data_IF_223863584576
#
_entry.id   IF_223863584576
#
_cell.length_a   1.000
_cell.length_b   1.000
_cell.length_c   1.000
_cell.angle_alpha   90.00
_cell.angle_beta   90.00
_cell.angle_gamma   90.00
#
_symmetry.space_group_name_H-M   'P 1'
#
loop_
_entity.id
_entity.type
_entity.pdbx_description
1 polymer ?
#
# COMPACT_ATOMS: atom_id res chain seq x y z
N UNK A 1 15.87 -19.27 -9.02
CA UNK A 1 15.29 -20.37 -7.63
C UNK A 1 13.95 -20.04 -8.03
N UNK A 2 13.48 -21.44 -7.99
CA UNK A 2 11.88 -22.54 -8.51
C UNK A 2 11.52 -22.86 -7.33
N UNK A 3 10.60 -21.89 -7.00
CA UNK A 3 9.98 -22.54 -5.25
C UNK A 3 9.26 -24.21 -5.65
N UNK A 4 9.34 -24.96 -4.81
CA UNK A 4 9.01 -26.03 -5.12
C UNK A 4 9.94 -27.42 -5.63
N UNK A 5 10.56 -26.99 -6.63
CA UNK A 5 12.10 -27.28 -7.20
C UNK A 5 13.70 -27.40 -6.52
N UNK A 6 13.37 -26.18 -6.26
CA UNK A 6 14.94 -25.66 -5.35
C UNK A 6 14.71 -25.40 -3.83
N UNK A 7 13.53 -25.23 -3.21
CA UNK A 7 13.12 -25.29 -2.00
C UNK A 7 11.86 -24.39 -2.04
N UNK A 8 11.71 -24.10 -0.32
CA UNK A 8 9.90 -23.46 -0.11
C UNK A 8 10.41 -21.90 -0.54
N UNK A 9 9.64 -21.34 -0.62
CA UNK A 9 9.57 -20.25 -0.49
C UNK A 9 9.72 -18.91 0.36
N UNK A 10 10.42 -19.28 1.70
CA UNK A 10 11.01 -19.00 2.84
C UNK A 10 12.65 -19.12 2.30
N UNK A 11 12.78 -20.13 2.31
CA UNK A 11 14.41 -20.44 1.76
C UNK A 11 14.97 -19.52 0.25
N UNK A 12 13.87 -19.30 -0.74
CA UNK A 12 13.95 -18.73 -1.74
C UNK A 12 14.37 -17.11 -1.53
N UNK A 13 13.76 -16.68 -0.31
CA UNK A 13 14.21 -15.38 0.38
C UNK A 13 15.22 -15.26 1.16
N UNK A 14 15.62 -16.29 1.80
CA UNK A 14 16.88 -16.43 2.22
C UNK A 14 18.09 -16.34 1.42
N UNK A 15 17.92 -17.17 0.46
CA UNK A 15 18.75 -17.23 -0.65
C UNK A 15 19.10 -15.94 -1.66
N UNK A 16 17.83 -15.02 -1.70
CA UNK A 16 17.95 -13.94 -2.08
C UNK A 16 18.50 -12.92 -1.55
N UNK A 17 18.41 -12.95 -0.03
CA UNK A 17 18.76 -12.17 0.72
C UNK A 17 20.71 -12.70 1.15
N UNK A 18 20.75 -13.54 0.44
CA UNK A 18 22.22 -13.94 0.76
C UNK A 18 22.84 -14.46 2.12
N UNK A 19 21.67 -15.17 2.83
CA UNK A 19 21.58 -15.60 4.23
C UNK A 19 21.81 -17.42 4.11
N UNK A 20 21.20 -18.04 3.04
CA UNK A 20 21.14 -18.98 2.84
C UNK A 20 23.29 -19.97 2.84
N UNK A 21 23.25 -20.74 3.77
CA UNK A 21 24.51 -21.32 3.92
C UNK A 21 24.65 -22.20 2.36
N UNK A 22 25.77 -22.06 2.34
CA UNK A 22 26.52 -23.41 1.09
C UNK A 22 25.47 -23.44 -0.25
N UNK A 23 24.78 -22.13 -0.42
CA UNK A 23 24.30 -22.50 -1.66
C UNK A 23 24.53 -21.91 -2.67
N UNK A 24 24.90 -21.98 -4.24
CA UNK A 24 25.55 -21.25 -4.96
C UNK A 24 24.72 -19.69 -5.13
N UNK A 25 23.77 -19.53 -4.80
CA UNK A 25 22.85 -18.63 -4.40
C UNK A 25 23.01 -17.18 -3.77
N UNK A 26 24.32 -17.50 -3.16
CA UNK A 26 25.02 -15.87 -3.02
C UNK A 26 25.19 -14.92 -3.64
N UNK A 27 25.11 -14.69 -4.54
CA UNK A 27 25.02 -13.65 -5.94
C UNK A 27 25.05 -12.06 -5.68
N UNK A 28 23.93 -12.47 -4.43
CA UNK A 28 23.44 -10.84 -4.14
C UNK A 28 24.59 -9.58 -3.87
N UNK A 29 25.59 -10.86 -3.68
CA UNK A 29 27.11 -9.92 -2.82
C UNK A 29 27.22 -8.67 -3.83
N UNK A 30 27.36 -8.60 -5.30
CA UNK A 30 28.36 -8.18 -5.84
C UNK A 30 28.22 -8.12 -7.31
N UNK A 31 28.00 -6.97 -8.13
CA UNK A 31 27.86 -6.79 -9.73
C UNK A 31 26.37 -6.39 -10.17
N UNK A 32 25.33 -6.02 -9.28
CA UNK A 32 24.55 -5.43 -10.04
C UNK A 32 23.41 -6.37 -10.86
N UNK A 33 23.27 -7.81 -10.32
CA UNK A 33 22.72 -8.87 -11.19
C UNK A 33 21.71 -9.08 -10.03
N UNK A 34 20.80 -8.89 -11.18
CA UNK A 34 19.04 -9.58 -10.58
C UNK A 34 19.16 -11.25 -10.06
N UNK A 35 18.61 -11.22 -9.20
CA UNK A 35 18.07 -12.46 -8.48
C UNK A 35 16.67 -12.62 -8.21
N UNK A 36 16.22 -13.91 -9.35
CA UNK A 36 15.04 -14.15 -9.79
C UNK A 36 14.40 -15.22 -8.94
N UNK A 37 13.22 -15.13 -8.30
CA UNK A 37 12.17 -16.45 -7.53
C UNK A 37 11.57 -16.55 -8.76
N UNK A 38 11.07 -17.51 -9.43
CA UNK A 38 9.99 -18.12 -9.74
C UNK A 38 9.13 -18.71 -8.72
N UNK A 39 7.51 -18.58 -8.42
CA UNK A 39 6.99 -19.20 -7.74
C UNK A 39 5.53 -19.90 -8.60
N UNK A 40 5.39 -21.10 -8.91
CA UNK A 40 4.56 -21.69 -9.40
C UNK A 40 3.11 -21.78 -8.69
N UNK A 41 1.99 -21.90 -9.83
CA UNK A 41 0.55 -21.34 -8.79
C UNK A 41 0.42 -22.49 -7.50
N UNK A 42 0.06 -22.01 -6.78
CA UNK A 42 -0.30 -22.68 -5.60
C UNK A 42 -0.43 -21.45 -4.19
N UNK A 43 -0.18 -22.21 -2.77
CA UNK A 43 -0.63 -20.91 -1.65
C UNK A 43 0.89 -21.50 -0.92
N UNK A 44 1.54 -20.10 -0.72
CA UNK A 44 2.78 -19.85 0.17
C UNK A 44 2.54 -19.44 1.14
N UNK A 45 2.57 -19.85 2.12
CA UNK A 45 2.81 -19.01 4.01
C UNK A 45 4.26 -18.86 4.21
N UNK A 46 4.32 -17.84 4.37
CA UNK A 46 5.41 -17.02 4.90
C UNK A 46 6.11 -17.32 6.29
N UNK A 47 6.83 -17.81 6.99
CA UNK A 47 7.22 -17.99 8.58
C UNK A 47 7.93 -16.57 8.56
N UNK A 48 8.06 -15.84 7.76
CA UNK A 48 9.05 -14.48 8.29
C UNK A 48 10.44 -14.41 8.34
N UNK A 49 10.98 -13.57 8.50
CA UNK A 49 12.35 -13.65 9.23
C UNK A 49 12.53 -12.00 9.51
N UNK A 50 11.57 -11.61 9.91
CA UNK A 50 11.43 -10.25 11.03
C UNK A 50 11.41 -10.81 12.41
N UNK A 51 12.43 -9.80 13.19
CA UNK A 51 11.99 -9.59 14.72
C UNK A 51 11.81 -8.26 15.09
N UNK A 52 10.05 -8.94 16.12
CA UNK A 52 10.04 -7.16 16.16
C UNK A 52 10.55 -7.06 17.83
N UNK A 53 10.86 -6.07 17.48
CA UNK A 53 12.08 -5.25 19.06
C UNK A 53 11.39 -4.51 19.95
N UNK A 54 10.04 -5.37 20.71
CA UNK A 54 9.68 -4.23 21.73
C UNK A 54 10.61 -3.77 23.11
N UNK A 55 10.64 -2.14 23.18
CA UNK A 55 11.72 -1.99 24.22
C UNK A 55 10.64 -1.67 25.56
N UNK A 56 10.73 -2.71 26.54
CA UNK A 56 9.33 -2.59 27.39
C UNK A 56 8.29 -3.84 27.33
N UNK A 57 7.38 -3.28 27.97
CA UNK A 57 5.69 -3.66 27.91
C UNK A 57 5.34 -3.62 26.51
N UNK A 58 4.91 -4.28 26.15
CA UNK A 58 4.05 -4.25 24.47
C UNK A 58 3.18 -2.55 24.35
N UNK A 59 3.22 -1.47 23.55
CA UNK A 59 2.51 -0.41 23.94
C UNK A 59 0.93 -0.61 23.92
N UNK A 60 0.33 -0.15 24.70
CA UNK A 60 -0.58 -0.32 25.19
C UNK A 60 -1.55 0.82 24.17
N UNK A 61 -2.77 0.02 23.88
CA UNK A 61 -3.28 0.67 22.71
C UNK A 61 -4.19 2.19 22.96
N UNK A 62 -4.92 2.32 21.86
CA UNK A 62 -5.79 3.49 22.19
C UNK A 62 -6.93 3.45 23.40
N UNK A 63 -6.89 2.27 23.34
CA UNK A 63 -8.53 2.15 24.46
C UNK A 63 -7.48 1.63 25.95
N UNK A 64 -5.94 1.43 26.43
CA UNK A 64 -5.44 1.33 26.91
C UNK A 64 -5.12 -0.25 27.72
N UNK A 65 -5.82 -1.15 26.49
CA UNK A 65 -5.33 -2.91 26.30
C UNK A 65 -4.00 -3.00 26.16
N UNK A 66 -3.54 -3.81 26.76
CA UNK A 66 -1.86 -4.16 26.55
C UNK A 66 -1.98 -4.71 25.67
N UNK A 67 -1.12 -4.75 24.44
CA UNK A 67 -0.70 -5.60 23.68
C UNK A 67 -0.28 -6.58 23.83
N UNK A 68 0.15 -8.03 23.12
CA UNK A 68 0.66 -9.28 23.29
C UNK A 68 2.21 -8.99 23.67
N UNK A 69 2.75 -9.16 24.36
CA UNK A 69 4.57 -9.20 24.72
C UNK A 69 5.02 -9.61 23.19
N UNK A 70 5.27 -9.03 21.95
CA UNK A 70 5.79 -9.67 21.41
C UNK A 70 7.51 -9.65 20.78
N UNK A 71 8.63 -9.15 22.20
CA UNK A 71 9.91 -8.60 22.17
C UNK A 71 10.47 -10.03 21.34
N UNK A 72 11.15 -9.91 20.75
CA UNK A 72 11.51 -11.21 20.33
C UNK A 72 10.87 -12.02 19.47
N UNK A 73 9.40 -11.94 19.10
CA UNK A 73 8.78 -12.47 18.21
C UNK A 73 8.91 -12.38 17.11
N UNK A 74 8.35 -13.36 16.03
CA UNK A 74 8.00 -12.80 14.62
C UNK A 74 6.50 -12.98 14.80
N UNK A 75 5.87 -12.10 14.17
CA UNK A 75 4.61 -11.57 13.61
C UNK A 75 4.52 -12.15 12.13
N UNK A 76 5.07 -13.52 11.20
CA UNK A 76 5.33 -13.49 10.17
C UNK A 76 5.60 -12.37 9.04
N UNK A 77 6.19 -11.46 9.75
CA UNK A 77 7.20 -10.24 8.81
C UNK A 77 8.27 -10.80 7.91
N UNK A 78 8.14 -10.40 6.36
CA UNK A 78 9.40 -11.27 6.07
C UNK A 78 10.11 -9.83 4.82
N UNK A 79 11.47 -9.95 5.19
CA UNK A 79 12.04 -8.80 5.10
C UNK A 79 12.76 -9.06 3.68
N UNK A 80 13.18 -8.52 2.82
CA UNK A 80 13.80 -7.98 1.60
C UNK A 80 14.82 -7.31 1.78
N UNK A 81 16.09 -8.00 2.02
CA UNK A 81 17.54 -7.16 2.51
C UNK A 81 18.53 -6.77 1.48
N UNK A 82 18.61 -7.42 0.41
CA UNK A 82 18.96 -7.00 -1.09
C UNK A 82 18.51 -6.58 -2.27
N UNK A 83 19.17 -5.60 -2.82
CA UNK A 83 18.46 -5.37 -4.15
C UNK A 83 18.77 -5.66 -5.17
N UNK A 84 17.82 -5.19 -6.04
CA UNK A 84 18.00 -6.44 -7.45
C UNK A 84 17.20 -7.58 -7.56
N UNK A 85 16.34 -7.71 -6.08
CA UNK A 85 14.92 -9.28 -6.13
C UNK A 85 13.75 -8.80 -7.06
N UNK A 86 13.98 -9.82 -7.71
CA UNK A 86 12.62 -9.85 -8.60
C UNK A 86 11.87 -11.27 -7.79
N UNK A 87 10.25 -11.19 -7.71
CA UNK A 87 9.29 -12.20 -7.23
C UNK A 87 8.70 -12.78 -8.53
N UNK A 88 8.73 -13.68 -9.24
CA UNK A 88 7.63 -13.82 -10.43
C UNK A 88 6.54 -14.98 -9.91
N UNK A 89 5.55 -14.57 -9.90
CA UNK A 89 4.47 -15.65 -9.73
C UNK A 89 4.06 -16.57 -11.41
N UNK A 90 3.23 -17.62 -11.37
CA UNK A 90 2.64 -17.87 -12.69
C UNK A 90 1.91 -17.50 -13.02
N UNK A 91 0.91 -17.23 -12.10
CA UNK A 91 -0.22 -16.49 -12.54
C UNK A 91 -0.91 -15.51 -11.32
N UNK A 92 -1.37 -14.09 -11.49
CA UNK A 92 -2.10 -13.74 -10.38
C UNK A 92 -3.13 -14.19 -9.41
N UNK A 93 -3.93 -15.04 -10.03
CA UNK A 93 -5.20 -15.69 -9.02
C UNK A 93 -4.61 -16.54 -8.19
N UNK A 94 -3.87 -17.41 -8.67
CA UNK A 94 -3.52 -18.44 -8.25
C UNK A 94 -1.86 -18.74 -7.69
N UNK A 95 -1.29 -17.98 -7.97
CA UNK A 95 0.36 -17.58 -7.13
C UNK A 95 -0.16 -17.11 -5.79
N UNK A 96 -0.54 -17.36 -4.68
CA UNK A 96 -0.63 -16.70 -3.42
C UNK A 96 0.35 -17.19 -2.59
N UNK A 97 1.09 -15.82 -2.32
CA UNK A 97 1.75 -15.79 -0.73
C UNK A 97 1.17 -14.60 0.35
N UNK A 98 1.19 -15.07 1.27
CA UNK A 98 0.39 -14.96 2.42
C UNK A 98 1.23 -14.99 3.53
N UNK A 99 1.24 -14.16 4.35
CA UNK A 99 1.41 -14.38 5.82
C UNK A 99 0.16 -14.07 7.03
N UNK A 100 0.46 -14.13 8.41
CA UNK A 100 -0.48 -14.17 9.23
C UNK A 100 -0.41 -13.70 10.59
N UNK A 101 -0.09 -12.48 10.93
CA UNK A 101 0.46 -11.76 11.59
C UNK A 101 -0.59 -12.11 13.03
N UNK A 102 -0.42 -11.79 14.03
CA UNK A 102 -1.05 -12.08 15.48
C UNK A 102 -1.24 -11.09 16.04
N UNK A 103 -0.59 -9.75 15.60
CA UNK A 103 -0.48 -8.44 16.71
C UNK A 103 -0.68 -7.66 15.52
N UNK A 104 -1.98 -6.26 15.55
CA UNK A 104 -2.10 -5.60 14.72
C UNK A 104 -0.44 -4.59 14.60
N UNK A 105 -0.67 -3.78 13.51
CA UNK A 105 0.63 -2.87 13.69
C UNK A 105 1.46 -2.31 12.37
N UNK A 106 1.26 -0.91 11.99
CA UNK A 106 1.86 -0.75 10.68
C UNK A 106 3.28 -0.99 10.89
N UNK A 107 4.36 -1.35 10.03
CA UNK A 107 5.58 -1.47 10.07
C UNK A 107 5.95 -3.03 10.41
N UNK A 108 4.95 -3.47 11.05
CA UNK A 108 5.74 -4.80 11.43
C UNK A 108 4.72 -5.98 11.21
N UNK A 109 3.96 -5.84 10.01
CA UNK A 109 3.14 -6.96 10.09
C UNK A 109 3.34 -7.50 8.67
N UNK A 110 3.88 -7.18 7.72
CA UNK A 110 3.85 -6.66 6.19
C UNK A 110 4.01 -8.22 5.38
N UNK A 111 3.24 -8.63 4.89
CA UNK A 111 3.90 -9.95 4.16
C UNK A 111 4.96 -10.09 3.81
N UNK A 112 5.46 -8.73 2.84
CA UNK A 112 6.56 -8.56 2.47
C UNK A 112 7.11 -6.88 2.64
N UNK A 113 8.78 -7.23 3.39
CA UNK A 113 9.07 -5.43 3.77
C UNK A 113 10.07 -5.48 3.14
N UNK A 114 10.33 -4.36 2.13
CA UNK A 114 11.89 -4.00 1.70
C UNK A 114 12.52 -2.81 2.11
N UNK A 115 13.36 -3.27 2.97
CA UNK A 115 14.07 -2.50 3.61
C UNK A 115 14.88 -0.95 3.42
N UNK A 116 14.87 -0.22 4.06
CA UNK A 116 15.72 0.67 3.48
C UNK A 116 17.18 0.44 3.08
N UNK A 117 17.35 1.33 1.67
CA UNK A 117 18.70 1.37 1.17
C UNK A 117 18.79 -0.15 0.23
N UNK A 118 17.47 -0.83 -0.28
CA UNK A 118 17.34 -1.39 -1.08
C UNK A 118 16.44 -0.71 -2.64
N UNK A 119 17.64 -1.24 -3.52
CA UNK A 119 16.69 -0.71 -4.92
C UNK A 119 16.45 -1.74 -5.76
N UNK A 120 15.50 -1.59 -6.68
CA UNK A 120 14.57 -2.38 -8.00
C UNK A 120 14.46 -3.46 -7.40
N UNK A 121 13.49 -3.95 -5.78
CA UNK A 121 12.32 -4.25 -6.32
C UNK A 121 11.53 -4.96 -7.10
N UNK A 122 11.23 -5.99 -7.91
CA UNK A 122 10.04 -5.97 -8.37
C UNK A 122 9.19 -7.74 -8.32
N UNK A 123 8.11 -6.95 -8.56
CA UNK A 123 6.95 -8.52 -8.25
C UNK A 123 6.66 -8.38 -9.32
N UNK A 124 5.66 -9.57 -10.15
CA UNK A 124 5.00 -9.53 -11.10
C UNK A 124 4.11 -11.04 -11.00
N UNK A 125 2.80 -11.34 -11.89
CA UNK A 125 1.82 -12.15 -11.91
C UNK A 125 1.63 -12.87 -10.78
N UNK A 126 1.36 -12.37 -9.29
CA UNK A 126 1.15 -13.31 -7.87
C UNK A 126 -0.15 -12.41 -7.22
N UNK A 127 -0.27 -13.04 -5.66
CA UNK A 127 -1.25 -12.17 -4.97
C UNK A 127 -0.46 -12.04 -3.78
N UNK A 128 -0.13 -11.25 -3.32
CA UNK A 128 0.37 -11.06 -1.82
C UNK A 128 -1.25 -10.92 -0.93
N UNK A 129 -1.11 -11.19 0.19
CA UNK A 129 -1.95 -11.71 0.74
C UNK A 129 -1.56 -11.26 2.24
N UNK A 130 -2.43 -10.38 3.23
CA UNK A 130 -1.89 -10.66 4.70
C UNK A 130 -3.54 -10.91 5.56
N UNK A 131 -3.05 -11.84 6.24
CA UNK A 131 -4.16 -12.68 6.70
C UNK A 131 -4.93 -12.38 8.28
N UNK A 132 -4.58 -10.73 8.88
CA UNK A 132 -4.50 -10.32 9.82
C UNK A 132 -6.01 -10.48 10.16
N UNK A 133 -6.67 -11.22 11.42
CA UNK A 133 -7.90 -11.03 11.30
C UNK A 133 -8.54 -9.83 12.01
N UNK A 134 -8.84 -9.12 11.02
CA UNK A 134 -9.14 -7.29 11.19
C UNK A 134 -10.85 -7.50 12.04
N UNK A 135 -10.96 -8.20 11.02
CA UNK A 135 -12.98 -8.18 12.01
C UNK A 135 -13.16 -8.67 13.50
N UNK A 136 -12.42 -9.45 13.90
CA UNK A 136 -12.23 -10.35 15.38
C UNK A 136 -11.35 -9.20 16.03
N UNK A 137 -10.19 -8.57 15.75
CA UNK A 137 -9.47 -7.44 16.32
C UNK A 137 -10.42 -6.40 16.43
N UNK A 138 -11.24 -5.98 15.76
CA UNK A 138 -12.17 -4.77 15.24
C UNK A 138 -13.54 -5.07 16.57
N UNK A 139 -13.90 -6.32 16.27
CA UNK A 139 -15.15 -6.92 17.68
C UNK A 139 -15.22 -6.18 18.57
N UNK A 140 -16.47 -5.53 18.91
CA UNK A 140 -16.73 -4.67 19.79
C UNK A 140 -15.55 -3.50 20.24
N UNK A 141 -14.85 -2.65 18.86
CA UNK A 141 -14.82 -1.28 19.18
C UNK A 141 -15.59 -0.59 18.55
N UNK A 142 -15.78 1.01 18.99
CA UNK A 142 -16.66 1.48 18.09
C UNK A 142 -15.51 2.08 16.89
N UNK A 143 -16.15 2.09 15.92
CA UNK A 143 -15.80 2.83 14.63
C UNK A 143 -14.73 4.32 14.60
N UNK A 144 -14.14 4.32 15.75
CA UNK A 144 -13.37 5.61 16.13
C UNK A 144 -12.10 5.24 16.72
N UNK A 145 -11.83 4.16 17.52
CA UNK A 145 -10.81 3.76 18.14
C UNK A 145 -9.99 2.40 18.39
N UNK A 146 -10.67 1.77 17.31
CA UNK A 146 -9.71 0.53 17.12
C UNK A 146 -9.06 0.66 15.37
N UNK A 147 -7.48 0.17 15.50
CA UNK A 147 -6.83 0.13 14.81
C UNK A 147 -6.65 -1.59 14.62
N UNK A 148 -6.55 -1.71 12.96
CA UNK A 148 -6.37 -3.29 12.65
C UNK A 148 -5.48 -3.11 11.37
N UNK A 149 -4.33 -2.30 11.61
CA UNK A 149 -3.42 -2.11 10.58
C UNK A 149 -2.50 -3.37 10.55
N UNK A 150 -2.66 -3.88 9.13
CA UNK A 150 -1.89 -5.25 8.90
C UNK A 150 -1.17 -4.75 7.49
N UNK A 151 0.05 -4.45 7.08
CA UNK A 151 0.71 -4.23 5.69
C UNK A 151 0.52 -5.25 4.84
N UNK A 152 0.44 -5.21 3.56
CA UNK A 152 1.07 -6.67 3.14
C UNK A 152 2.32 -6.37 2.25
N UNK A 153 2.59 -4.98 1.86
CA UNK A 153 3.57 -4.33 1.46
C UNK A 153 4.02 -3.48 1.95
N UNK A 154 5.17 -3.46 2.58
CA UNK A 154 6.17 -2.25 3.84
C UNK A 154 6.74 -2.31 2.50
N UNK A 155 7.09 -0.98 1.97
CA UNK A 155 8.11 -0.41 0.82
C UNK A 155 9.11 0.74 1.36
N UNK A 156 10.44 0.53 1.85
CA UNK A 156 11.53 1.60 2.51
C UNK A 156 12.51 1.26 1.60
N UNK A 157 12.50 0.94 0.20
CA UNK A 157 13.44 0.97 -0.88
C UNK A 157 13.03 1.61 -1.94
N UNK A 158 13.73 1.97 -2.90
CA UNK A 158 13.89 3.15 -4.09
C UNK A 158 13.46 2.36 -5.22
N UNK A 159 12.63 2.87 -6.00
CA UNK A 159 12.13 2.13 -7.50
C UNK A 159 11.82 0.44 -7.28
N UNK A 160 10.81 0.20 -6.26
CA UNK A 160 10.64 -0.65 -6.41
C UNK A 160 9.19 -0.56 -7.63
N UNK A 161 8.93 -2.05 -8.37
CA UNK A 161 8.09 -2.30 -9.33
C UNK A 161 7.34 -3.16 -9.24
N UNK A 162 5.66 -2.80 -9.38
CA UNK A 162 4.91 -4.48 -9.57
C UNK A 162 3.69 -4.39 -10.57
N UNK A 163 3.92 -5.39 -10.96
CA UNK A 163 3.14 -5.38 -12.10
C UNK A 163 1.99 -6.34 -12.10
N UNK A 164 0.71 -6.75 -12.56
CA UNK A 164 -0.05 -7.61 -12.48
C UNK A 164 -0.24 -8.43 -11.01
N UNK A 165 -0.12 -7.52 -9.40
CA UNK A 165 -0.23 -7.95 -8.51
C UNK A 165 -1.67 -7.87 -7.78
N UNK A 166 -1.78 -8.45 -6.95
CA UNK A 166 -2.90 -8.23 -6.05
C UNK A 166 -2.24 -7.71 -4.54
N UNK A 167 -2.61 -7.07 -3.96
CA UNK A 167 -2.42 -6.84 -2.74
C UNK A 167 -3.52 -6.81 -1.97
N UNK A 168 -3.70 -7.51 -0.79
CA UNK A 168 -4.66 -8.50 -0.07
C UNK A 168 -4.66 -8.04 1.24
N UNK A 169 -5.36 -6.78 2.25
CA UNK A 169 -5.61 -6.20 3.52
C UNK A 169 -6.42 -5.57 3.39
N UNK A 170 -6.60 -5.10 4.70
CA UNK A 170 -7.92 -4.32 5.46
C UNK A 170 -7.23 -2.73 5.87
N UNK A 171 -6.43 -2.96 6.80
CA UNK A 171 -5.81 -1.36 6.84
C UNK A 171 -4.36 -1.36 6.79
N UNK A 172 -4.24 -0.14 5.72
CA UNK A 172 -2.56 -0.14 5.93
C UNK A 172 -1.87 -1.51 4.53
N UNK A 173 -2.54 -1.88 3.74
CA UNK A 173 -2.63 -2.54 2.71
C UNK A 173 -1.04 -2.24 2.10
N UNK A 174 -0.73 -1.19 1.33
CA UNK A 174 0.48 -0.99 1.35
C UNK A 174 0.91 0.54 1.52
N UNK A 175 2.75 0.22 2.53
CA UNK A 175 2.55 1.06 3.55
C UNK A 175 4.06 1.34 2.40
N UNK A 176 4.44 3.08 2.33
CA UNK A 176 5.41 3.62 1.74
C UNK A 176 6.40 4.39 2.15
N UNK A 177 7.74 4.22 3.09
CA UNK A 177 8.19 4.91 4.12
C UNK A 177 9.34 5.23 3.90
N UNK A 178 9.83 6.04 2.88
CA UNK A 178 11.27 6.55 2.66
C UNK A 178 11.47 8.01 2.46
N UNK A 179 11.56 8.79 3.51
CA UNK A 179 11.93 10.38 2.95
C UNK A 179 12.83 10.81 2.34
N UNK A 180 13.51 10.51 1.12
CA UNK A 180 14.51 10.35 0.16
C UNK A 180 13.59 11.49 -0.53
N UNK A 181 13.74 12.60 -1.17
CA UNK A 181 13.11 13.35 -2.51
C UNK A 181 13.09 12.59 -3.76
N UNK A 182 13.91 11.31 -4.38
CA UNK A 182 14.20 10.54 -5.02
C UNK A 182 13.49 9.31 -4.78
N UNK A 183 12.85 9.00 -3.66
CA UNK A 183 12.01 7.99 -3.36
C UNK A 183 11.15 7.92 -4.85
N UNK A 184 10.69 6.46 -5.31
CA UNK A 184 10.28 6.24 -6.29
C UNK A 184 9.42 4.89 -6.34
N UNK A 185 8.41 4.89 -6.43
CA UNK A 185 7.42 3.27 -7.02
C UNK A 185 6.87 3.76 -8.13
N UNK A 186 6.33 1.97 -8.84
CA UNK A 186 5.60 2.19 -9.87
C UNK A 186 4.94 1.08 -9.93
N UNK A 187 3.50 1.05 -9.92
CA UNK A 187 2.67 -0.26 -10.02
C UNK A 187 1.79 -0.05 -11.21
N UNK A 188 1.56 -1.37 -12.18
CA UNK A 188 0.77 -1.19 -13.32
C UNK A 188 -0.35 -2.45 -13.40
N UNK A 189 -1.51 -2.01 -13.44
CA UNK A 189 -2.48 -3.13 -13.82
C UNK A 189 -2.58 -4.28 -12.21
N UNK A 190 -2.35 -3.29 -11.10
CA UNK A 190 -2.24 -3.93 -9.58
C UNK A 190 -3.56 -4.00 -9.07
N UNK A 191 -3.76 -4.74 -7.78
CA UNK A 191 -5.40 -4.74 -7.27
C UNK A 191 -4.79 -4.36 -6.39
N UNK A 192 -5.70 -3.15 -5.52
CA UNK A 192 -5.23 -2.83 -3.89
C UNK A 192 -6.72 -3.09 -3.12
N UNK A 193 -6.83 -3.80 -2.26
CA UNK A 193 -7.73 -4.29 -1.56
C UNK A 193 -7.87 -3.90 -0.23
N UNK A 194 -9.04 -3.16 0.45
CA UNK A 194 -8.52 -2.09 1.81
C UNK A 194 -10.09 -1.58 2.30
N UNK A 195 -9.91 -1.16 3.03
CA UNK A 195 -10.71 -0.20 4.24
C UNK A 195 -10.53 1.01 4.31
N UNK A 196 -9.43 1.24 5.31
CA UNK A 196 -8.54 2.48 5.79
C UNK A 196 -7.51 2.51 5.28
N UNK A 197 -6.62 3.90 4.60
CA UNK A 197 -5.71 4.49 4.28
C UNK A 197 -4.75 3.03 3.98
N UNK A 198 -5.59 2.45 3.35
CA UNK A 198 -4.97 1.12 2.17
C UNK A 198 -3.68 1.07 1.57
N UNK A 199 -3.58 2.45 1.36
CA UNK A 199 -2.49 3.27 0.33
C UNK A 199 -1.87 4.50 1.18
N UNK A 200 -0.86 4.33 1.57
CA UNK A 200 -0.26 5.36 2.64
C UNK A 200 0.77 5.41 2.95
N UNK A 201 2.12 6.56 3.32
CA UNK A 201 2.99 7.03 3.73
C UNK A 201 3.60 7.96 2.57
N UNK A 202 4.38 8.21 1.83
CA UNK A 202 5.14 9.12 1.12
C UNK A 202 6.21 8.73 -0.09
N UNK A 203 6.64 9.44 -0.83
CA UNK A 203 7.32 9.21 -1.94
C UNK A 203 6.40 9.67 -3.10
N UNK A 204 6.95 9.31 -4.43
CA UNK A 204 6.66 9.68 -5.49
C UNK A 204 6.58 8.57 -6.27
N UNK A 205 5.12 8.05 -6.11
CA UNK A 205 4.55 6.69 -6.61
C UNK A 205 3.28 6.73 -7.54
N UNK A 206 3.60 6.23 -8.78
CA UNK A 206 2.68 6.32 -9.90
C UNK A 206 2.32 5.21 -9.81
N UNK A 207 0.60 5.09 -10.35
CA UNK A 207 -0.39 3.87 -10.05
C UNK A 207 -0.84 4.03 -11.35
N UNK A 208 -0.58 3.25 -12.80
CA UNK A 208 -0.54 3.00 -13.19
C UNK A 208 -2.11 1.95 -13.69
N UNK A 209 -3.10 2.16 -14.35
CA UNK A 209 -4.76 1.37 -14.80
C UNK A 209 -4.70 0.29 -13.68
N UNK A 210 -4.28 0.55 -12.12
CA UNK A 210 -4.26 0.36 -11.35
C UNK A 210 -5.97 -0.23 -10.68
N UNK A 211 -6.58 -0.91 -10.03
CA UNK A 211 -7.59 -1.81 -9.31
C UNK A 211 -7.61 -0.88 -8.07
N UNK A 212 -8.55 -0.03 -7.31
CA UNK A 212 -8.64 0.17 -5.59
C UNK A 212 -10.25 0.16 -5.44
N UNK A 213 -10.00 -1.60 -4.63
CA UNK A 213 -10.81 -2.43 -4.58
C UNK A 213 -11.53 -1.29 -2.77
N UNK A 214 -12.58 -1.11 -2.89
CA UNK A 214 -13.26 -0.91 -1.49
C UNK A 214 -14.13 -2.17 -1.04
N UNK A 215 -13.34 -2.74 0.21
CA UNK A 215 -13.79 -3.83 1.30
C UNK A 215 -15.18 -3.50 2.03
N UNK A 216 -15.90 -4.38 2.33
CA UNK A 216 -16.99 -4.24 2.81
C UNK A 216 -16.96 -3.38 4.40
N UNK A 217 -16.68 -2.23 4.55
CA UNK A 217 -16.80 -1.35 5.90
C UNK A 217 -17.51 -0.34 5.36
N UNK A 218 -18.16 0.68 6.32
CA UNK A 218 -18.11 1.58 6.36
C UNK A 218 -17.49 2.42 6.52
N UNK A 219 -17.70 3.98 5.19
CA UNK A 219 -16.23 5.17 6.09
C UNK A 219 -15.41 4.60 5.50
N UNK A 220 -14.63 4.38 4.17
CA UNK A 220 -13.91 3.63 3.96
C UNK A 220 -12.90 5.08 3.24
N UNK A 221 -11.56 4.93 3.76
CA UNK A 221 -10.53 5.79 2.61
C UNK A 221 -9.66 5.25 2.42
N UNK A 222 -9.53 5.73 0.81
CA UNK A 222 -8.72 5.18 -0.24
C UNK A 222 -6.80 5.09 0.48
N UNK A 223 -6.43 6.69 0.50
CA UNK A 223 -5.20 6.95 0.47
C UNK A 223 -5.24 7.93 1.66
N UNK A 224 -4.13 7.42 2.59
CA UNK A 224 -3.22 8.63 3.72
C UNK A 224 -1.73 8.64 3.37
N UNK A 225 -1.79 9.92 2.38
CA UNK A 225 -0.59 10.07 1.92
C UNK A 225 0.04 11.21 2.43
N UNK A 226 1.58 10.80 3.18
CA UNK A 226 2.31 11.66 4.40
C UNK A 226 3.85 12.18 3.57
N UNK A 227 3.51 12.80 2.35
CA UNK A 227 4.69 13.26 1.11
C UNK A 227 5.45 14.21 1.83
N UNK A 228 6.65 13.96 2.01
CA UNK A 228 7.80 14.93 2.44
C UNK A 228 7.59 16.17 1.89
N UNK A 229 7.99 17.64 2.34
CA UNK A 229 8.31 18.82 1.78
C UNK A 229 9.06 18.81 0.35
N UNK A 230 9.82 17.84 0.30
CA UNK A 230 11.00 17.97 -0.90
C UNK A 230 10.46 16.51 -1.89
N UNK A 231 9.32 16.01 -1.43
CA UNK A 231 8.61 15.17 -2.96
C UNK A 231 7.78 15.74 -3.53
N UNK A 232 7.83 15.91 -4.68
CA UNK A 232 7.39 17.06 -5.24
C UNK A 232 5.88 16.36 -5.90
N UNK A 233 5.63 15.01 -6.04
CA UNK A 233 4.38 14.51 -6.49
C UNK A 233 3.41 13.62 -5.93
N UNK A 234 3.77 13.19 -4.61
CA UNK A 234 3.13 12.37 -3.48
C UNK A 234 2.86 10.52 -4.56
N UNK A 235 1.73 10.95 -4.23
CA UNK A 235 0.38 9.46 -5.43
C UNK A 235 0.14 9.84 -6.22
N UNK A 236 0.26 9.76 -7.58
CA UNK A 236 -0.63 9.56 -8.62
C UNK A 236 -1.24 8.23 -9.41
N UNK A 237 -2.51 8.65 -9.33
CA UNK A 237 -3.17 7.68 -9.72
C UNK A 237 -3.74 8.28 -10.92
N UNK A 238 -3.13 7.38 -12.18
CA UNK A 238 -3.69 7.06 -13.18
C UNK A 238 -4.19 6.29 -14.46
N UNK A 239 -5.39 6.80 -14.84
CA UNK A 239 -6.26 5.44 -15.58
C UNK A 239 -6.51 4.68 -14.39
N UNK A 240 -6.58 4.82 -13.67
CA UNK A 240 -7.12 3.96 -12.21
C UNK A 240 -8.74 3.71 -12.30
N UNK A 241 -9.62 2.86 -11.69
CA UNK A 241 -10.53 2.45 -10.86
C UNK A 241 -10.64 2.06 -9.98
N UNK A 242 -12.23 2.55 -9.56
CA UNK A 242 -12.37 2.40 -8.08
C UNK A 242 -13.53 1.54 -7.93
N UNK A 243 -13.49 0.39 -7.13
CA UNK A 243 -15.31 0.17 -7.14
C UNK A 243 -14.89 -0.92 -6.29
N UNK A 244 -16.33 -1.04 -5.65
CA UNK A 244 -16.91 -2.31 -4.33
C UNK A 244 -15.82 -3.68 -4.86
N UNK A 245 -15.47 -4.22 -3.82
CA UNK A 245 -15.16 -5.82 -3.84
C UNK A 245 -15.96 -6.69 -4.00
N UNK A 246 -17.60 -6.62 -3.94
CA UNK A 246 -18.72 -7.01 -4.47
C UNK A 246 -19.98 -6.30 -4.57
N UNK A 247 -21.33 -6.66 -4.73
CA UNK A 247 -22.15 -6.20 -4.78
C UNK A 247 -23.12 -6.50 -3.67
N UNK A 248 -22.94 -7.32 -3.06
CA UNK A 248 -23.43 -8.14 -2.04
C UNK A 248 -23.08 -7.62 -0.60
N UNK A 249 -22.40 -6.64 -0.24
CA UNK A 249 -21.54 -5.75 0.77
C UNK A 249 -22.60 -5.25 1.61
N UNK A 250 -22.54 -5.82 3.08
CA UNK A 250 -23.50 -5.15 4.18
C UNK A 250 -23.32 -4.18 4.90
N UNK A 251 -22.07 -3.73 4.85
CA UNK A 251 -21.41 -2.60 5.85
C UNK A 251 -21.37 -1.13 4.65
N UNK A 252 -20.74 -1.21 3.61
CA UNK A 252 -20.36 -0.62 2.33
C UNK A 252 -21.53 0.50 1.75
N UNK A 253 -21.43 1.62 1.67
CA UNK A 253 -22.16 2.72 1.59
C UNK A 253 -21.69 3.58 0.70
N UNK A 254 -22.62 3.47 -0.72
CA UNK A 254 -22.09 4.34 -1.64
C UNK A 254 -21.95 6.07 -1.34
N UNK A 255 -21.29 6.47 -1.79
CA UNK A 255 -21.23 8.48 -1.27
C UNK A 255 -20.48 8.28 0.43
N UNK A 256 -19.78 7.03 0.98
CA UNK A 256 -19.61 7.06 2.35
C UNK A 256 -17.94 6.59 2.49
N UNK A 257 -17.54 7.11 1.40
CA UNK A 257 -16.09 6.86 1.71
C UNK A 257 -15.18 8.00 0.39
N UNK A 258 -13.98 7.87 1.04
CA UNK A 258 -13.54 9.17 0.51
C UNK A 258 -11.85 8.70 -0.08
N UNK A 259 -11.45 9.94 -1.01
CA UNK A 259 -10.49 9.43 -2.49
C UNK A 259 -8.94 9.72 -1.42
N UNK A 260 -8.55 10.53 -0.47
CA UNK A 260 -7.72 10.48 0.39
C UNK A 260 -7.77 11.17 1.69
N UNK A 261 -7.42 10.98 2.96
CA UNK A 261 -7.12 12.14 3.64
C UNK A 261 -5.41 12.20 4.13
N UNK A 262 -5.71 13.36 4.68
CA UNK A 262 -3.60 13.97 4.76
C UNK A 262 -3.19 13.23 6.41
N UNK A 263 -2.15 12.44 6.15
CA UNK A 263 -1.48 11.90 7.50
C UNK A 263 -0.16 12.89 8.00
N UNK A 264 -0.34 13.75 7.83
CA UNK A 264 1.04 14.71 8.04
C UNK A 264 1.49 15.23 7.28
N UNK A 265 2.80 15.96 6.96
CA UNK A 265 4.17 17.05 6.56
C UNK A 265 2.89 17.42 5.03
N UNK A 266 3.26 17.07 3.87
CA UNK A 266 2.96 18.02 2.72
C UNK A 266 2.05 16.95 2.15
N UNK A 267 0.95 16.49 2.75
CA UNK A 267 0.38 15.45 1.44
C UNK A 267 -0.03 15.74 0.19
N UNK A 268 0.48 14.79 -0.81
CA UNK A 268 0.21 14.57 -2.06
C UNK A 268 -0.50 14.01 -2.45
N UNK A 269 -1.40 13.80 -3.42
CA UNK A 269 -2.27 12.95 -4.15
C UNK A 269 -3.13 13.45 -5.07
N UNK A 270 -3.13 12.31 -6.20
CA UNK A 270 -3.97 12.99 -7.20
C UNK A 270 -4.02 12.05 -7.72
N UNK A 271 -5.28 12.16 -8.69
CA UNK A 271 -6.51 11.01 -9.31
C UNK A 271 -6.65 12.05 -10.99
N UNK A 272 -6.05 10.69 -11.76
CA UNK A 272 -6.43 11.15 -13.33
C UNK A 272 -6.80 10.68 -14.23
N UNK A 273 -7.91 10.52 -14.90
CA UNK A 273 -8.64 9.69 -15.57
C UNK A 273 -9.26 8.67 -14.84
N UNK A 274 -9.48 9.08 -13.85
CA UNK A 274 -10.07 7.55 -12.67
C UNK A 274 -11.58 7.36 -12.81
N UNK A 275 -11.54 5.73 -13.42
CA UNK A 275 -12.78 5.07 -13.59
C UNK A 275 -13.67 4.76 -12.02
N UNK A 276 -14.55 5.24 -11.94
CA UNK A 276 -15.47 5.62 -10.60
C UNK A 276 -16.75 4.59 -10.53
N UNK A 277 -16.84 3.43 -10.51
CA UNK A 277 -18.13 2.65 -10.34
C UNK A 277 -18.90 2.75 -8.74
N UNK A 278 -18.59 3.24 -8.42
CA UNK A 278 -18.93 4.05 -6.88
C UNK A 278 -18.52 5.57 -6.73
N UNK A 279 -19.36 6.29 -5.92
CA UNK A 279 -19.14 7.52 -5.71
C UNK A 279 -18.65 8.17 -4.16
N UNK A 280 -17.60 8.81 -4.50
CA UNK A 280 -16.85 9.06 -2.91
C UNK A 280 -17.98 10.35 -2.05
N UNK A 281 -17.58 10.70 -0.89
CA UNK A 281 -18.68 11.77 -0.57
C UNK A 281 -18.49 12.76 -1.27
N UNK A 282 -19.29 13.89 -1.44
CA UNK A 282 -19.27 15.04 -2.63
C UNK A 282 -18.01 16.01 -2.22
N UNK A 283 -17.76 16.16 -1.28
CA UNK A 283 -16.46 16.95 -1.49
C UNK A 283 -14.99 15.53 -1.76
N UNK A 284 -15.37 14.46 -1.98
CA UNK A 284 -14.15 13.77 -2.24
C UNK A 284 -12.90 13.22 -1.10
N UNK A 285 -12.30 14.55 -0.27
CA UNK A 285 -11.51 14.31 0.33
C UNK A 285 -11.91 14.22 1.64
N UNK A 286 -11.12 13.45 2.71
CA UNK A 286 -11.47 13.15 4.25
C UNK A 286 -10.82 13.86 5.66
N UNK A 287 -11.45 13.62 6.61
CA UNK A 287 -10.73 14.56 7.50
C UNK A 287 -9.37 14.06 8.15
N UNK A 288 -8.37 14.61 7.75
CA UNK A 288 -6.79 14.54 7.80
C UNK A 288 -6.63 14.45 9.91
N UNK A 289 -5.12 14.36 9.79
CA UNK A 289 -4.43 14.79 11.20
C UNK A 289 -4.11 16.26 11.42
N UNK A 290 -3.91 17.03 12.46
CA UNK A 290 -4.15 18.18 12.48
C UNK A 290 -2.33 18.81 12.35
N UNK A 291 -1.88 17.88 11.86
CA UNK A 291 -0.40 18.63 11.78
C UNK A 291 0.18 18.32 10.48
N UNK A 292 -0.39 18.39 9.37
CA UNK A 292 -0.55 19.01 8.19
C UNK A 292 0.63 20.46 7.67
N UNK A 293 1.32 20.62 6.83
CA UNK A 293 1.83 21.76 6.46
C UNK A 293 1.36 22.44 5.29
N UNK A 294 0.78 21.59 4.47
CA UNK A 294 0.39 22.07 3.09
C UNK A 294 -0.45 20.46 2.25
N UNK A 295 -1.54 21.03 1.99
CA UNK A 295 -2.25 19.87 1.14
C UNK A 295 -2.07 19.84 -0.12
N UNK A 296 -1.80 19.33 -1.07
CA UNK A 296 -1.66 19.03 -2.53
C UNK A 296 -2.68 17.73 -3.10
N UNK A 297 -3.89 18.10 -3.41
CA UNK A 297 -4.68 17.27 -3.42
C UNK A 297 -5.18 17.11 -4.52
N UNK A 298 -5.30 16.65 -5.72
CA UNK A 298 -6.19 16.75 -6.85
C UNK A 298 -6.80 16.02 -7.68
N UNK A 299 -7.65 15.75 -8.72
CA UNK A 299 -8.51 15.51 -9.29
C UNK A 299 -8.78 15.96 -10.76
N UNK A 300 -8.89 14.82 -12.05
CA UNK A 300 -8.86 15.40 -13.71
C UNK A 300 -9.55 14.42 -13.88
N UNK A 301 -10.56 15.28 -14.89
CA UNK A 301 -10.89 14.15 -15.51
C UNK A 301 -12.00 12.61 -15.51
N UNK A 302 -12.20 12.54 -13.69
CA UNK A 302 -12.79 11.55 -13.62
C UNK A 302 -13.75 11.23 -14.47
N UNK A 303 -14.29 10.03 -14.34
CA UNK A 303 -15.48 9.21 -15.09
C UNK A 303 -15.97 8.26 -14.39
N UNK A 304 -17.39 8.02 -14.54
CA UNK A 304 -18.08 6.98 -13.52
C UNK A 304 -18.09 5.37 -14.58
N UNK A 305 -18.98 4.32 -14.19
CA UNK A 305 -18.97 3.37 -14.35
C UNK A 305 -19.65 3.07 -15.84
N UNK A 306 -20.48 4.29 -16.30
CA UNK A 306 -20.91 4.26 -17.68
C UNK A 306 -20.23 5.21 -18.53
N UNK A 307 -19.12 5.41 -18.11
CA UNK A 307 -17.87 6.34 -19.22
C UNK A 307 -18.36 7.94 -19.07
N UNK A 308 -19.49 8.01 -18.37
CA UNK A 308 -19.63 9.81 -18.73
C UNK A 308 -18.80 10.71 -17.53
N UNK A 309 -18.23 11.91 -18.03
CA UNK A 309 -17.66 12.49 -17.40
C UNK A 309 -17.98 12.70 -15.96
N UNK A 310 -17.69 12.66 -14.69
CA UNK A 310 -18.63 13.46 -13.27
C UNK A 310 -18.24 14.80 -12.97
N UNK A 311 -19.07 15.58 -12.48
CA UNK A 311 -18.69 16.75 -12.11
C UNK A 311 -18.42 16.75 -10.94
N UNK A 312 -16.80 17.54 -10.83
CA UNK A 312 -16.16 17.84 -10.11
C UNK A 312 -16.30 19.04 -9.07
N UNK A 313 -17.05 19.44 -9.38
CA UNK A 313 -17.73 20.97 -8.86
C UNK A 313 -17.86 21.25 -7.23
N UNK A 314 -18.42 20.04 -6.52
CA UNK A 314 -18.23 20.05 -5.15
C UNK A 314 -16.96 19.32 -4.65
N UNK A 315 -16.18 19.11 -5.32
CA UNK A 315 -14.91 18.34 -4.64
C UNK A 315 -14.41 19.62 -3.92
N UNK A 316 -13.77 19.46 -2.55
CA UNK A 316 -13.23 20.69 -1.78
C UNK A 316 -11.94 20.17 -0.67
N UNK A 317 -11.30 20.50 -0.35
CA UNK A 317 -10.59 20.61 0.94
C UNK A 317 -11.21 21.34 2.40
N UNK A 318 -12.38 21.18 2.14
CA UNK A 318 -12.93 21.85 3.71
C UNK A 318 -13.01 21.03 4.39
N UNK A 319 -13.50 19.61 3.98
CA UNK A 319 -13.42 18.74 5.13
C UNK A 319 -11.85 17.76 6.14
N UNK A 320 -11.34 18.53 4.85
CA UNK A 320 -9.47 18.58 5.64
C UNK A 320 -9.22 19.42 6.45
N UNK A 321 -8.20 18.59 7.76
CA UNK A 321 -7.80 19.47 8.72
C UNK A 321 -6.25 19.40 8.98
N UNK A 322 -6.08 21.05 9.01
CA UNK A 322 -6.59 22.04 8.83
C UNK A 322 -6.64 22.54 7.38
N UNK A 323 -7.25 23.26 7.00
CA UNK A 323 -7.49 23.13 5.17
C UNK A 323 -6.30 24.59 5.03
N UNK A 324 -5.13 24.27 4.94
CA UNK A 324 -3.75 25.07 4.07
C UNK A 324 -3.79 24.23 2.96
N UNK A 325 -3.81 24.88 1.93
CA UNK A 325 -3.54 24.51 0.56
C UNK A 325 -4.00 25.31 -0.52
N UNK A 326 -4.12 25.63 -1.37
CA UNK A 326 -4.92 25.96 -2.63
C UNK A 326 -6.33 25.68 -2.90
N UNK A 327 -7.59 26.09 -3.30
CA UNK A 327 -8.45 25.53 -3.37
C UNK A 327 -8.93 24.91 -4.66
N UNK A 328 -7.42 25.12 -5.74
CA UNK A 328 -7.63 24.04 -6.61
C UNK A 328 -7.57 22.69 -6.78
N UNK A 329 -8.32 22.13 -6.21
CA UNK A 329 -8.74 20.66 -5.99
C UNK A 329 -8.97 19.48 -7.52
N UNK A 330 -9.13 20.85 -8.74
CA UNK A 330 -9.36 20.31 -10.24
C UNK A 330 -8.57 20.78 -10.92
N UNK A 331 -7.83 19.50 -11.31
CA UNK A 331 -6.86 20.43 -11.95
C UNK A 331 -7.01 20.80 -14.06
N UNK A 332 -6.49 21.63 -14.41
CA UNK A 332 -6.75 22.20 -15.77
C UNK A 332 -5.65 21.54 -16.65
N UNK A 333 -6.12 21.09 -18.16
CA UNK A 333 -5.55 20.64 -18.78
C UNK A 333 -4.06 21.05 -18.86
N UNK A 334 -3.67 21.72 -18.63
CA UNK A 334 -1.89 22.25 -18.47
C UNK A 334 -1.65 21.68 -17.24
N UNK A 335 -2.22 21.72 -16.33
CA UNK A 335 -1.92 21.60 -14.95
C UNK A 335 -1.39 20.17 -15.02
N UNK A 336 -2.62 18.98 -15.92
CA UNK A 336 -2.60 17.95 -15.64
C UNK A 336 -1.42 17.56 -16.58
N UNK A 337 -1.29 18.15 -17.76
CA UNK A 337 -0.31 17.61 -18.47
C UNK A 337 1.28 17.32 -17.94
N UNK A 338 1.28 18.04 -16.85
CA UNK A 338 2.54 18.39 -16.06
C UNK A 338 3.11 16.47 -15.38
N UNK A 339 1.68 15.80 -15.23
CA UNK A 339 1.78 14.87 -14.44
C UNK A 339 1.90 13.43 -15.71
N UNK A 340 3.43 13.30 -15.41
CA UNK A 340 3.76 11.97 -16.65
C UNK A 340 4.06 10.92 -15.74
N UNK A 341 4.27 9.69 -16.57
CA UNK A 341 5.20 8.97 -15.51
C UNK A 341 6.69 9.26 -15.80
N UNK A 342 7.25 10.10 -16.41
CA UNK A 342 8.62 10.31 -16.84
C UNK A 342 9.09 11.54 -15.35
N UNK A 343 8.20 12.70 -15.26
CA UNK A 343 8.46 13.40 -14.39
C UNK A 343 8.03 13.04 -13.09
N UNK A 344 7.01 11.83 -12.96
CA UNK A 344 7.02 11.29 -11.61
C UNK A 344 8.11 10.26 -10.93
N UNK A 345 8.23 9.42 -11.60
CA UNK A 345 9.26 8.38 -11.38
C UNK A 345 10.56 7.97 -12.34
#
# INVERSE_FOLDING_TARGET
FVVGKDGNIDEAIKAANGEAEGKPYNNNKTNGHRYYIFVPDGEYKLTGNGTINFVGEGPVDETGTKRPDMNGKNNGQTHIRKPNISIIGQSKDNTIIRNHPIVEGISYTATLYVEKNNTDFYAEDLTLENEFDYWGTMAGQSSSSGAGRADVFYDRGNRSIMKNVALKSYQDTYYSNNASPDYRGYFENCDFYGVVDYICGNGNIWFEKCNLILRDRKGNNIAAPRTEVDQEWGYVFNECSIKPESDNMIRFTDKDWTLARAWNNSPACTYLNTKMYTQPQSYGWGRGMDSNLMLRFHEYKSIDGADNMLSLVTRSLAACVPAVGSDDVILSDEQASGYTLRNVV
#
